data_IF_037790238460
#
_entry.id   IF_037790238460
#
_cell.length_a   1.000
_cell.length_b   1.000
_cell.length_c   1.000
_cell.angle_alpha   90.00
_cell.angle_beta   90.00
_cell.angle_gamma   90.00
#
_symmetry.space_group_name_H-M   'P 1'
#
loop_
_entity.id
_entity.type
_entity.pdbx_description
1 polymer ?
#
# COMPACT_ATOMS: atom_id res chain seq x y z
N UNK A 1 4.26 15.93 11.98
CA UNK A 1 3.45 16.34 10.64
C UNK A 1 3.72 14.47 9.84
N UNK A 2 2.55 14.35 9.48
CA UNK A 2 3.31 12.67 8.39
C UNK A 2 3.10 13.15 7.14
N UNK A 3 3.81 12.12 6.00
CA UNK A 3 3.53 11.86 4.81
C UNK A 3 2.97 11.03 4.37
N UNK A 4 2.25 11.37 3.44
CA UNK A 4 2.06 10.01 2.52
C UNK A 4 1.82 10.00 1.05
N UNK A 5 2.46 9.05 0.68
CA UNK A 5 2.55 8.85 -0.75
C UNK A 5 1.78 7.66 -1.59
N UNK A 6 0.71 8.08 -2.10
CA UNK A 6 0.29 6.96 -3.07
C UNK A 6 1.03 6.21 -4.98
N UNK A 7 0.51 5.50 -4.54
CA UNK A 7 1.21 4.80 -6.09
C UNK A 7 -0.47 4.39 -6.74
N UNK A 8 -0.66 4.84 -7.89
CA UNK A 8 -1.69 4.62 -8.68
C UNK A 8 -1.91 4.51 -10.27
N UNK A 9 -2.67 3.81 -10.95
CA UNK A 9 -2.97 3.69 -12.27
C UNK A 9 -3.48 4.40 -12.75
N UNK A 10 -3.19 5.16 -13.53
CA UNK A 10 -4.25 6.13 -14.60
C UNK A 10 -4.89 5.67 -15.99
N UNK A 11 -6.05 5.02 -15.60
CA UNK A 11 -6.52 4.29 -17.16
C UNK A 11 -6.86 5.41 -18.32
N UNK A 12 -6.76 4.66 -19.80
CA UNK A 12 -7.03 6.05 -20.71
C UNK A 12 -8.59 6.52 -20.75
N UNK A 13 -9.24 5.86 -20.13
CA UNK A 13 -10.66 7.17 -19.79
C UNK A 13 -9.96 7.87 -18.40
N UNK A 14 -8.85 8.13 -17.75
CA UNK A 14 -8.80 9.14 -16.73
C UNK A 14 -9.38 9.01 -15.27
N UNK A 15 -9.48 7.75 -15.13
CA UNK A 15 -9.60 6.97 -13.57
C UNK A 15 -8.81 6.93 -12.87
N UNK A 16 -8.21 7.35 -11.72
CA UNK A 16 -7.20 7.10 -11.18
C UNK A 16 -7.25 5.55 -9.96
N UNK A 17 -6.61 4.73 -9.58
CA UNK A 17 -7.42 3.12 -9.34
C UNK A 17 -5.88 3.39 -8.84
N UNK A 18 -6.18 2.81 -7.00
CA UNK A 18 -5.48 2.76 -6.15
C UNK A 18 -4.30 1.50 -6.38
N UNK A 19 -2.90 1.12 -6.38
CA UNK A 19 -2.55 0.13 -6.43
C UNK A 19 -1.91 -0.18 -5.11
N UNK A 20 -1.20 0.66 -4.18
CA UNK A 20 -0.36 0.72 -2.89
C UNK A 20 -0.27 2.28 -2.26
N UNK A 21 -0.32 2.28 -1.09
CA UNK A 21 -0.13 3.23 -0.59
C UNK A 21 0.99 3.07 0.74
N UNK A 22 1.56 4.68 1.48
CA UNK A 22 2.93 4.11 2.64
C UNK A 22 2.47 5.42 3.28
N UNK A 23 2.39 5.76 4.47
CA UNK A 23 2.21 6.68 5.40
C UNK A 23 3.66 6.67 6.53
N UNK A 24 4.14 8.29 6.56
CA UNK A 24 5.72 8.09 7.45
C UNK A 24 5.00 9.23 8.33
N UNK A 25 5.07 9.22 9.38
CA UNK A 25 4.82 10.00 10.73
C UNK A 25 6.28 10.48 10.78
N UNK A 26 6.64 11.64 11.04
CA UNK A 26 8.23 12.59 10.69
C UNK A 26 8.92 12.23 11.87
N UNK A 27 8.11 12.03 12.93
CA UNK A 27 9.34 11.99 14.04
C UNK A 27 9.59 10.47 14.39
N UNK A 28 9.40 9.75 13.03
CA UNK A 28 9.62 8.16 13.00
C UNK A 28 10.74 7.65 11.75
N UNK A 29 11.04 9.18 11.89
CA UNK A 29 11.84 8.89 10.32
C UNK A 29 13.02 8.11 10.14
N UNK A 30 13.55 8.00 11.22
CA UNK A 30 14.86 6.85 11.61
C UNK A 30 14.67 6.11 12.17
N UNK A 31 13.48 5.60 12.23
CA UNK A 31 13.31 4.61 13.07
C UNK A 31 11.76 4.61 14.01
N UNK A 32 11.28 3.19 14.74
CA UNK A 32 9.97 2.93 15.43
C UNK A 32 10.69 3.15 16.87
N UNK A 33 12.22 3.03 17.32
CA UNK A 33 12.60 2.35 18.28
C UNK A 33 12.53 4.04 19.34
N UNK A 34 12.86 5.05 18.97
CA UNK A 34 12.84 6.18 19.42
C UNK A 34 12.18 7.38 18.35
N UNK A 35 11.62 8.35 18.88
CA UNK A 35 11.15 9.46 18.49
C UNK A 35 12.42 10.55 18.43
N UNK A 36 12.12 11.37 17.03
CA UNK A 36 13.24 12.56 16.92
C UNK A 36 12.15 13.32 16.21
N UNK A 37 11.97 14.96 16.96
CA UNK A 37 11.65 15.74 16.17
C UNK A 37 12.11 16.36 15.22
N UNK A 38 11.15 17.11 14.34
CA UNK A 38 12.11 18.04 12.70
C UNK A 38 12.20 19.33 13.27
N UNK A 39 12.91 19.96 12.87
CA UNK A 39 13.13 21.50 13.40
C UNK A 39 12.56 22.51 12.07
N UNK A 40 11.59 23.16 12.36
CA UNK A 40 10.68 23.65 11.40
C UNK A 40 12.19 24.66 9.73
N UNK A 41 11.58 24.30 8.94
CA UNK A 41 12.26 25.05 7.40
C UNK A 41 13.84 24.11 7.05
N UNK A 42 14.10 23.17 8.15
CA UNK A 42 14.94 22.38 7.60
C UNK A 42 14.73 21.20 6.51
N UNK A 43 15.32 20.90 5.70
CA UNK A 43 15.19 19.49 4.59
C UNK A 43 15.59 18.61 5.18
N UNK A 44 14.52 17.43 5.02
CA UNK A 44 14.95 15.86 5.36
C UNK A 44 14.37 15.32 4.68
N UNK A 45 16.30 14.41 3.95
CA UNK A 45 15.79 12.91 3.30
C UNK A 45 15.13 12.27 4.34
N UNK A 46 13.68 11.52 3.60
CA UNK A 46 13.22 10.78 4.01
C UNK A 46 12.44 9.21 3.36
N UNK A 47 12.33 8.09 3.67
CA UNK A 47 12.08 7.03 2.70
C UNK A 47 10.65 6.60 3.59
N UNK A 48 9.64 6.74 2.70
CA UNK A 48 8.32 5.91 2.87
C UNK A 48 8.16 4.50 2.34
N UNK A 49 8.12 3.58 2.99
CA UNK A 49 7.73 1.96 2.27
C UNK A 49 6.28 2.05 1.86
N UNK A 50 5.91 2.07 0.55
CA UNK A 50 4.86 1.67 0.19
C UNK A 50 3.98 0.14 0.11
N UNK A 51 4.95 -1.19 0.86
CA UNK A 51 4.61 -2.40 0.84
C UNK A 51 5.19 -2.77 -0.69
N UNK A 52 4.67 -4.07 -0.49
CA UNK A 52 4.95 -4.78 -1.95
C UNK A 52 3.70 -4.70 -2.59
N UNK A 53 3.65 -4.73 -3.79
CA UNK A 53 3.05 -5.03 -4.90
C UNK A 53 3.47 -5.61 -5.98
N UNK A 54 2.53 -6.25 -7.03
CA UNK A 54 2.88 -6.85 -8.31
C UNK A 54 1.47 -6.67 -9.38
N UNK A 55 2.00 -5.33 -10.08
CA UNK A 55 1.39 -5.04 -11.11
C UNK A 55 1.92 -4.66 -12.35
N UNK A 56 1.28 -4.62 -13.37
CA UNK A 56 1.31 -4.55 -14.92
C UNK A 56 0.34 -3.33 -15.46
N UNK A 57 1.29 -2.18 -15.86
CA UNK A 57 0.46 -1.17 -16.68
C UNK A 57 0.59 -1.56 -17.73
N UNK A 58 -1.03 -1.93 -18.19
CA UNK A 58 -1.11 -2.09 -19.24
C UNK A 58 -0.90 -0.88 -20.54
N UNK A 59 -0.99 -1.08 -22.03
CA UNK A 59 -0.30 0.28 -22.86
C UNK A 59 -1.51 1.18 -22.99
N UNK A 60 -1.34 2.31 -22.58
CA UNK A 60 -2.23 3.72 -22.47
C UNK A 60 -2.66 4.45 -21.04
N UNK A 61 -1.81 3.70 -20.23
CA UNK A 61 -2.28 3.41 -18.61
C UNK A 61 -0.76 4.34 -18.22
N UNK A 62 -1.20 5.26 -16.99
CA UNK A 62 0.21 5.96 -16.52
C UNK A 62 0.33 6.13 -15.44
N UNK A 63 1.56 6.40 -14.51
CA UNK A 63 2.12 5.89 -13.11
C UNK A 63 1.95 6.96 -12.89
N UNK A 64 1.01 7.25 -11.84
CA UNK A 64 0.82 8.39 -10.56
C UNK A 64 1.32 8.34 -9.74
N UNK A 65 1.87 8.92 -8.97
CA UNK A 65 2.02 9.34 -7.32
C UNK A 65 1.41 10.41 -6.89
N UNK A 66 0.87 10.04 -5.93
CA UNK A 66 0.18 11.23 -5.01
C UNK A 66 1.03 11.23 -3.64
N UNK A 67 1.29 12.53 -3.32
CA UNK A 67 1.93 13.07 -2.01
C UNK A 67 0.90 13.68 -1.54
N UNK A 68 1.32 13.21 -0.11
CA UNK A 68 0.27 14.76 1.36
C UNK A 68 0.90 14.30 2.05
N UNK A 69 -0.43 14.91 3.30
CA UNK A 69 -0.02 14.33 4.56
C UNK A 69 -0.86 14.08 5.22
N UNK A 70 -1.49 13.11 4.88
CA UNK A 70 -3.20 12.83 5.42
C UNK A 70 -3.50 12.03 4.86
N UNK A 71 -4.13 10.65 5.59
CA UNK A 71 -4.84 9.43 5.21
C UNK A 71 -6.11 9.06 5.68
N UNK A 72 -6.77 9.83 5.87
CA UNK A 72 -8.05 9.40 6.93
C UNK A 72 -8.95 8.72 6.33
N UNK A 73 -9.85 7.67 6.52
CA UNK A 73 -9.58 7.47 8.08
C UNK A 73 -8.46 5.75 8.18
N UNK A 74 -7.67 5.18 6.73
CA UNK A 74 -6.52 4.41 6.87
C UNK A 74 -5.65 4.88 8.53
N UNK A 75 -5.71 5.79 8.10
CA UNK A 75 -4.04 6.47 9.35
C UNK A 75 -4.81 8.15 10.40
N UNK A 76 -4.79 7.64 11.24
CA UNK A 76 -5.35 8.79 12.63
C UNK A 76 -4.18 10.06 12.37
N UNK A 77 -4.87 11.09 12.12
CA UNK A 77 -4.32 12.12 12.05
C UNK A 77 -3.47 12.93 12.58
N UNK A 78 -2.35 13.53 12.04
CA UNK A 78 -1.33 14.10 13.00
C UNK A 78 -1.84 15.15 13.62
N UNK A 79 -2.00 15.54 14.20
CA UNK A 79 -1.88 16.92 15.31
C UNK A 79 -1.09 18.04 14.29
N UNK A 80 0.05 17.65 14.01
CA UNK A 80 1.43 18.59 13.97
C UNK A 80 1.99 19.43 14.69
N UNK A 81 1.53 18.65 16.47
CA UNK A 81 2.22 18.83 17.35
C UNK A 81 3.40 18.35 18.06
N UNK A 82 4.35 18.55 19.08
CA UNK A 82 5.41 17.75 19.23
C UNK A 82 4.68 16.69 20.44
N UNK A 83 3.43 16.67 20.95
CA UNK A 83 2.97 15.61 21.74
C UNK A 83 2.78 14.25 21.59
N UNK A 84 2.67 13.77 22.74
CA UNK A 84 2.83 12.15 22.78
C UNK A 84 1.23 11.87 22.16
N UNK A 85 1.70 10.38 21.67
CA UNK A 85 -0.10 9.71 21.10
C UNK A 85 -0.60 10.18 22.32
N UNK A 86 -1.88 10.25 22.00
CA UNK A 86 -3.32 10.55 22.24
C UNK A 86 -3.20 11.56 23.51
N UNK A 87 -1.97 12.44 23.56
CA UNK A 87 -1.74 13.67 24.36
C UNK A 87 -1.99 14.95 24.23
N UNK A 88 -2.47 15.03 22.66
CA UNK A 88 -2.58 16.10 21.92
C UNK A 88 -3.85 16.63 22.28
N UNK A 89 -4.25 17.81 22.74
CA UNK A 89 -5.35 18.58 23.34
C UNK A 89 -6.25 19.99 22.39
N UNK A 90 -4.88 20.09 20.93
CA UNK A 90 -4.94 20.92 20.29
C UNK A 90 -4.46 20.47 18.82
N UNK A 91 -4.09 21.42 17.59
CA UNK A 91 -3.80 20.89 16.60
C UNK A 91 -3.52 22.38 15.83
N UNK A 92 -2.08 21.76 15.09
CA UNK A 92 -1.72 23.16 13.95
C UNK A 92 -1.31 22.97 12.71
N UNK A 93 -1.56 23.89 12.23
CA UNK A 93 -1.31 23.73 10.46
C UNK A 93 -0.32 24.14 10.23
N UNK A 94 0.29 22.99 9.48
CA UNK A 94 1.61 22.52 9.13
C UNK A 94 1.62 23.18 7.51
N UNK A 95 2.97 23.97 6.80
CA UNK A 95 3.27 24.28 6.03
C UNK A 95 4.39 23.21 4.82
N UNK A 96 4.24 21.76 4.63
CA UNK A 96 4.95 21.19 4.20
C UNK A 96 5.14 21.65 2.45
N UNK A 97 6.46 21.18 2.32
CA UNK A 97 6.83 21.13 1.30
C UNK A 97 7.71 20.09 0.65
N UNK A 98 7.70 19.42 -0.54
CA UNK A 98 8.30 18.68 -1.23
C UNK A 98 9.22 19.06 -2.59
N UNK A 99 10.11 18.78 -1.95
CA UNK A 99 11.49 19.44 -2.77
C UNK A 99 11.86 18.29 -4.42
N UNK A 100 11.12 18.04 -5.45
CA UNK A 100 12.11 17.55 -6.53
C UNK A 100 12.95 18.56 -8.10
N UNK A 101 13.99 18.43 -7.19
CA UNK A 101 15.24 19.86 -8.60
C UNK A 101 16.02 18.26 -8.29
N UNK A 102 17.39 18.96 -9.19
CA UNK A 102 18.35 18.21 -9.43
C UNK A 102 19.04 18.27 -8.34
N UNK A 103 19.16 19.00 -7.08
CA UNK A 103 19.75 18.72 -5.68
C UNK A 103 18.98 17.77 -5.01
N UNK A 104 17.60 18.05 -4.90
CA UNK A 104 16.91 17.19 -4.04
C UNK A 104 16.24 16.20 -5.15
N UNK A 105 16.59 15.31 -5.63
CA UNK A 105 16.11 14.43 -6.58
C UNK A 105 14.89 13.45 -5.80
N UNK A 106 13.36 14.12 -5.23
CA UNK A 106 12.90 12.67 -4.66
C UNK A 106 12.25 12.35 -6.06
N UNK A 107 12.35 10.65 -5.43
CA UNK A 107 12.27 10.01 -6.41
C UNK A 107 11.07 8.70 -5.82
N UNK A 108 10.66 8.04 -6.65
CA UNK A 108 9.57 6.88 -6.50
C UNK A 108 10.83 5.80 -6.57
N UNK A 109 11.42 4.43 -6.22
CA UNK A 109 11.75 3.36 -6.97
C UNK A 109 11.09 2.06 -6.92
N UNK A 110 10.78 2.01 -8.50
CA UNK A 110 9.94 1.03 -8.90
C UNK A 110 10.41 -0.37 -8.99
N UNK A 111 10.74 -1.69 -8.76
CA UNK A 111 11.35 -2.97 -8.91
C UNK A 111 11.05 -3.37 -10.37
N UNK A 112 11.36 -3.11 -11.55
CA UNK A 112 10.80 -3.53 -12.72
C UNK A 112 11.35 -5.02 -13.03
N UNK A 113 10.39 -5.80 -13.27
CA UNK A 113 10.58 -7.49 -13.67
C UNK A 113 10.77 -7.11 -15.48
N UNK A 114 11.97 -7.54 -15.95
CA UNK A 114 12.10 -7.10 -17.40
C UNK A 114 11.25 -8.65 -17.96
N UNK A 115 10.92 -8.36 -19.33
CA UNK A 115 10.02 -9.14 -19.78
C UNK A 115 10.26 -10.79 -20.19
N UNK A 116 11.60 -11.30 -20.18
CA UNK A 116 12.06 -12.09 -20.17
C UNK A 116 12.80 -12.90 -18.93
N UNK A 117 12.12 -12.36 -17.61
CA UNK A 117 12.27 -13.20 -16.88
C UNK A 117 11.33 -14.02 -16.13
N UNK A 118 10.41 -13.74 -16.46
CA UNK A 118 8.73 -14.83 -16.57
C UNK A 118 8.72 -15.78 -17.44
N UNK A 119 9.35 -17.14 -16.94
CA UNK A 119 9.10 -17.79 -17.74
C UNK A 119 7.96 -18.44 -17.26
N UNK A 120 6.52 -18.54 -18.46
CA UNK A 120 5.49 -19.02 -18.29
C UNK A 120 5.52 -20.31 -17.69
N UNK A 121 4.89 -20.95 -16.97
CA UNK A 121 4.65 -22.31 -16.69
C UNK A 121 3.60 -22.67 -17.54
N UNK A 122 4.50 -23.66 -18.87
CA UNK A 122 3.99 -23.95 -19.55
C UNK A 122 2.68 -25.09 -19.61
N UNK A 123 3.27 -25.56 -18.13
CA UNK A 123 2.41 -27.05 -17.45
C UNK A 123 1.49 -26.68 -16.12
N UNK A 124 1.48 -25.25 -16.00
CA UNK A 124 0.21 -25.25 -14.47
C UNK A 124 -0.81 -25.86 -14.78
N UNK A 125 -0.97 -26.78 -14.39
CA UNK A 125 -2.48 -27.92 -14.07
C UNK A 125 -3.10 -27.99 -12.88
N UNK A 126 -4.34 -27.04 -12.62
CA UNK A 126 -4.72 -26.29 -11.15
C UNK A 126 -4.94 -28.10 -10.82
N UNK A 127 -4.04 -27.98 -9.85
CA UNK A 127 -4.67 -29.19 -8.97
C UNK A 127 -6.19 -29.72 -8.01
N UNK A 128 -6.57 -28.24 -8.32
CA UNK A 128 -8.08 -28.79 -8.07
C UNK A 128 -9.11 -28.15 -9.01
N UNK A 129 -9.89 -29.10 -9.74
CA UNK A 129 -10.84 -28.77 -10.75
C UNK A 129 -12.47 -29.35 -9.40
N UNK A 130 -12.42 -28.12 -9.09
CA UNK A 130 -13.87 -27.88 -8.43
C UNK A 130 -14.83 -27.54 -9.46
N UNK A 131 -15.60 -28.58 -10.17
CA UNK A 131 -17.19 -28.63 -10.85
C UNK A 131 -17.88 -27.89 -9.80
N UNK A 132 -18.44 -27.14 -9.66
CA UNK A 132 -19.58 -26.44 -8.52
C UNK A 132 -20.85 -26.54 -9.39
N UNK A 133 -21.63 -27.57 -8.84
CA UNK A 133 -23.30 -27.73 -9.40
C UNK A 133 -23.63 -27.01 -8.43
N UNK A 134 -25.39 -26.47 -9.26
CA UNK A 134 -25.71 -25.31 -8.44
C UNK A 134 -26.47 -25.87 -7.15
N UNK A 135 -26.87 -26.95 -6.88
CA UNK A 135 -27.83 -27.42 -6.33
C UNK A 135 -26.99 -27.50 -4.07
N UNK A 136 -25.60 -27.50 -3.98
CA UNK A 136 -25.13 -27.38 -2.54
C UNK A 136 -23.90 -26.46 -2.59
N UNK A 137 -24.12 -26.01 -1.14
CA UNK A 137 -22.63 -24.82 -0.54
C UNK A 137 -21.83 -26.13 -0.66
N UNK A 138 -20.73 -25.78 -1.75
CA UNK A 138 -19.43 -26.41 -1.91
C UNK A 138 -18.97 -26.04 -0.63
N UNK A 139 -18.58 -26.22 0.95
CA UNK A 139 -17.20 -25.82 1.52
C UNK A 139 -15.95 -26.46 1.04
N UNK A 140 -15.27 -25.12 0.59
CA UNK A 140 -14.25 -25.19 -0.22
C UNK A 140 -13.09 -25.29 1.20
N UNK A 141 -12.81 -26.53 1.39
CA UNK A 141 -11.79 -26.77 2.46
C UNK A 141 -10.56 -26.29 1.92
N UNK A 142 -10.29 -25.17 2.68
CA UNK A 142 -8.75 -24.49 2.20
C UNK A 142 -7.61 -25.25 2.14
N UNK A 143 -6.29 -25.15 1.91
CA UNK A 143 -4.87 -25.85 1.44
C UNK A 143 -4.31 -25.29 2.98
N UNK A 144 -3.72 -26.97 3.67
CA UNK A 144 -3.64 -26.65 4.84
C UNK A 144 -2.67 -25.46 4.82
N UNK A 145 -1.56 -24.88 4.08
CA UNK A 145 -1.11 -23.96 4.02
C UNK A 145 -1.60 -22.07 4.32
N UNK A 146 -2.89 -22.23 3.35
CA UNK A 146 -3.42 -21.46 3.75
C UNK A 146 -4.20 -20.97 5.19
N UNK A 147 -4.61 -22.24 5.86
CA UNK A 147 -5.13 -22.39 6.80
C UNK A 147 -3.92 -21.97 8.25
N UNK A 148 -3.05 -22.54 7.79
CA UNK A 148 -1.74 -21.70 8.70
C UNK A 148 -1.23 -20.51 8.06
N UNK A 149 -1.62 -19.85 7.38
CA UNK A 149 -1.08 -18.52 6.93
C UNK A 149 -2.43 -18.05 7.91
N UNK A 150 -3.63 -18.01 7.57
CA UNK A 150 -4.87 -17.57 8.52
C UNK A 150 -4.65 -17.75 9.97
N UNK A 151 -4.32 -18.20 10.33
CA UNK A 151 -4.23 -19.14 11.79
C UNK A 151 -3.13 -17.92 12.60
N UNK A 152 -1.74 -17.47 12.00
CA UNK A 152 -1.08 -16.68 12.28
C UNK A 152 -1.50 -14.97 12.03
N UNK A 153 -2.88 -14.79 11.49
CA UNK A 153 -3.69 -14.05 11.64
C UNK A 153 -5.64 -13.74 12.04
N UNK A 154 -5.18 -14.17 13.16
CA UNK A 154 -7.02 -14.64 13.78
C UNK A 154 -8.07 -13.11 13.30
N UNK A 155 -7.42 -12.10 13.47
CA UNK A 155 -8.73 -10.97 12.81
C UNK A 155 -8.85 -10.83 11.72
N UNK A 156 -8.41 -11.71 10.53
CA UNK A 156 -8.45 -11.75 9.72
C UNK A 156 -9.46 -13.07 8.87
N UNK A 157 -9.73 -14.25 10.00
CA UNK A 157 -10.14 -15.27 9.65
C UNK A 157 -11.39 -15.44 8.82
N UNK A 158 -11.97 -14.34 9.88
CA UNK A 158 -13.83 -13.82 9.26
C UNK A 158 -13.92 -12.73 7.80
N UNK A 159 -12.93 -12.79 7.47
CA UNK A 159 -12.75 -11.26 6.52
C UNK A 159 -12.65 -11.62 4.95
N UNK A 160 -12.78 -13.06 5.14
CA UNK A 160 -12.44 -13.92 4.12
C UNK A 160 -13.84 -14.40 3.30
N UNK A 161 -14.80 -13.87 3.20
CA UNK A 161 -16.21 -14.46 2.52
C UNK A 161 -15.49 -14.22 0.78
N UNK A 162 -14.91 -15.43 0.41
CA UNK A 162 -14.53 -15.33 -1.10
C UNK A 162 -16.02 -15.45 -2.03
N UNK A 163 -16.85 -14.36 -2.47
CA UNK A 163 -17.58 -14.17 -3.44
C UNK A 163 -16.67 -13.97 -4.38
N UNK A 164 -16.14 -15.12 -5.37
CA UNK A 164 -15.33 -15.25 -6.65
C UNK A 164 -16.78 -14.89 -7.29
N UNK A 165 -16.26 -13.20 -8.13
CA UNK A 165 -17.01 -13.19 -9.45
C UNK A 165 -15.63 -13.63 -10.77
N UNK A 166 -16.56 -15.24 -11.12
CA UNK A 166 -15.33 -15.01 -12.30
C UNK A 166 -16.41 -14.28 -13.68
N UNK A 167 -15.48 -13.26 -14.49
CA UNK A 167 -15.48 -12.62 -15.76
C UNK A 167 -15.66 -13.32 -16.99
N UNK A 168 -16.22 -13.81 -17.71
CA UNK A 168 -16.10 -14.78 -18.79
C UNK A 168 -14.67 -14.13 -19.47
#
# INVERSE_FOLDING_TARGET
TDFTVKLTDVYPDGRSMLITDGILRMRNRNGFDHWELMEPGTIYPVEIDLWSTSYVWNTGHQIRVAVSSSNYPRCLNNPNTADGIYKNTTSAVAHNSLYVDAVHCSCLLLPEIPPNTTKAQQTWVPTLKISLSHSDPVLVRLPERLKEILSRFPRYANLIEYRSFIIQ
#
